data_IF_390041239026
#
_entry.id   IF_390041239026
#
_cell.length_a   1.000
_cell.length_b   1.000
_cell.length_c   1.000
_cell.angle_alpha   90.00
_cell.angle_beta   90.00
_cell.angle_gamma   90.00
#
_symmetry.space_group_name_H-M   'P 1'
#
loop_
_entity.id
_entity.type
_entity.pdbx_description
1 polymer ?
2 non-polymer ?
3 non-polymer ?
4 non-polymer ?
5 water ?
#
# COMPACT_ATOMS: atom_id res chain seq x y z
N UNK A 3 -4.24 9.43 0.21
CA UNK A 3 -3.18 9.40 -0.83
C UNK A 3 -2.73 10.79 -0.99
N UNK A 4 -1.40 10.95 -1.03
CA UNK A 4 -0.80 12.25 -1.14
C UNK A 4 -1.19 12.94 -2.42
N UNK A 5 -1.62 14.20 -2.29
CA UNK A 5 -2.06 14.97 -3.44
C UNK A 5 -3.22 14.27 -4.17
N UNK A 6 -4.13 13.69 -3.45
CA UNK A 6 -5.30 13.04 -4.08
C UNK A 6 -6.37 14.07 -4.60
N UNK A 7 -7.42 13.55 -5.26
CA UNK A 7 -8.61 14.37 -5.56
C UNK A 7 -9.45 14.33 -4.31
N UNK A 8 -10.03 15.44 -3.97
CA UNK A 8 -10.99 15.48 -2.86
C UNK A 8 -12.43 15.04 -3.30
N UNK A 9 -12.62 13.74 -3.21
CA UNK A 9 -13.87 13.14 -3.56
C UNK A 9 -14.72 12.78 -2.37
N UNK A 10 -16.03 12.76 -2.59
CA UNK A 10 -16.97 12.52 -1.54
C UNK A 10 -17.30 11.07 -1.31
N UNK A 11 -16.74 10.51 -0.23
CA UNK A 11 -16.91 9.14 0.08
C UNK A 11 -18.34 8.72 0.30
N UNK A 12 -19.16 9.65 0.69
CA UNK A 12 -20.57 9.35 1.01
C UNK A 12 -21.39 9.00 -0.25
N UNK A 13 -20.86 9.33 -1.39
CA UNK A 13 -21.49 9.13 -2.73
C UNK A 13 -20.73 8.21 -3.57
N UNK A 14 -19.59 7.70 -3.08
CA UNK A 14 -18.77 6.80 -3.88
C UNK A 14 -19.44 5.43 -3.99
N UNK A 15 -19.61 5.01 -5.24
CA UNK A 15 -20.06 3.64 -5.49
C UNK A 15 -18.91 2.62 -5.47
N UNK A 16 -19.26 1.41 -5.15
CA UNK A 16 -18.28 0.31 -5.10
C UNK A 16 -18.99 -0.97 -5.39
N UNK A 17 -18.27 -1.97 -5.91
CA UNK A 17 -16.93 -1.91 -6.41
C UNK A 17 -16.70 -1.03 -7.54
N UNK A 18 -15.57 -0.32 -7.56
CA UNK A 18 -15.29 0.61 -8.59
C UNK A 18 -13.84 0.92 -8.77
N UNK A 19 -13.45 1.33 -9.98
CA UNK A 19 -12.15 1.90 -10.25
C UNK A 19 -12.20 3.41 -10.44
N UNK A 20 -11.21 4.10 -9.92
CA UNK A 20 -11.09 5.53 -10.07
C UNK A 20 -9.62 5.96 -10.18
N UNK A 21 -9.35 6.89 -11.05
CA UNK A 21 -8.03 7.52 -11.08
C UNK A 21 -7.89 8.34 -9.81
N UNK A 22 -6.98 7.97 -8.93
CA UNK A 22 -6.75 8.69 -7.65
C UNK A 22 -5.70 9.81 -7.80
N UNK A 23 -4.74 9.61 -8.68
CA UNK A 23 -3.70 10.60 -8.88
C UNK A 23 -2.98 10.29 -10.15
N UNK A 24 -2.44 11.32 -10.81
CA UNK A 24 -1.52 11.12 -11.92
C UNK A 24 -0.29 11.99 -11.60
N UNK A 25 0.86 11.47 -11.95
CA UNK A 25 2.12 12.22 -11.81
C UNK A 25 2.90 12.09 -13.08
N UNK A 26 3.76 13.09 -13.32
CA UNK A 26 4.79 12.98 -14.32
C UNK A 26 6.16 12.60 -13.71
N UNK A 27 7.04 12.06 -14.51
CA UNK A 27 8.41 11.82 -14.11
C UNK A 27 9.37 12.78 -14.79
N UNK A 28 10.62 12.87 -14.30
CA UNK A 28 11.45 13.97 -14.81
C UNK A 28 11.67 14.01 -16.31
N UNK A 29 11.84 12.83 -16.94
CA UNK A 29 11.98 12.77 -18.43
C UNK A 29 10.70 12.61 -19.20
N UNK A 30 9.56 12.76 -18.53
CA UNK A 30 8.26 12.93 -19.14
C UNK A 30 7.30 11.71 -19.11
N UNK A 31 7.60 10.72 -18.31
CA UNK A 31 6.73 9.56 -18.28
C UNK A 31 5.61 9.79 -17.34
N UNK A 32 4.61 8.87 -17.34
CA UNK A 32 3.43 9.05 -16.56
C UNK A 32 3.37 7.97 -15.49
N UNK A 33 2.91 8.34 -14.28
CA UNK A 33 2.55 7.41 -13.21
C UNK A 33 1.09 7.62 -12.91
N UNK A 34 0.30 6.54 -12.73
CA UNK A 34 -1.08 6.65 -12.31
C UNK A 34 -1.30 5.80 -11.07
N UNK A 35 -1.97 6.35 -10.07
CA UNK A 35 -2.41 5.62 -8.92
C UNK A 35 -3.93 5.42 -9.03
N UNK A 36 -4.41 4.18 -9.01
CA UNK A 36 -5.83 3.87 -9.07
C UNK A 36 -6.32 3.47 -7.67
N UNK A 37 -7.49 3.99 -7.34
CA UNK A 37 -8.30 3.60 -6.25
C UNK A 37 -9.11 2.41 -6.75
N UNK A 38 -8.78 1.23 -6.23
CA UNK A 38 -9.57 -0.03 -6.43
C UNK A 38 -10.42 -0.21 -5.22
N UNK A 39 -11.67 0.27 -5.32
CA UNK A 39 -12.56 0.40 -4.19
C UNK A 39 -13.42 -0.85 -4.13
N UNK A 40 -13.19 -1.66 -3.13
CA UNK A 40 -13.90 -2.95 -3.02
C UNK A 40 -15.21 -2.80 -2.29
N UNK A 41 -15.23 -1.92 -1.29
CA UNK A 41 -16.31 -1.79 -0.32
C UNK A 41 -16.87 -0.39 -0.34
N UNK A 42 -18.20 -0.26 -0.17
CA UNK A 42 -18.81 1.04 -0.02
C UNK A 42 -18.35 1.75 1.30
N UNK A 43 -17.73 2.94 1.13
CA UNK A 43 -17.20 3.67 2.29
C UNK A 43 -18.22 3.69 3.41
N UNK A 44 -17.76 3.29 4.60
CA UNK A 44 -18.47 3.46 5.85
C UNK A 44 -19.75 2.60 5.95
N UNK A 45 -19.84 1.68 5.01
CA UNK A 45 -20.90 0.65 5.04
C UNK A 45 -20.35 -0.76 5.09
N UNK A 46 -19.23 -1.00 4.43
CA UNK A 46 -18.68 -2.35 4.38
C UNK A 46 -17.15 -2.24 4.63
N UNK A 47 -16.56 -3.29 5.13
CA UNK A 47 -15.09 -3.37 5.28
C UNK A 47 -14.64 -4.76 5.00
N UNK A 48 -13.43 -4.93 4.49
CA UNK A 48 -12.85 -6.28 4.39
C UNK A 48 -12.15 -6.74 5.64
N UNK A 49 -12.22 -8.02 5.93
CA UNK A 49 -11.63 -8.57 7.12
C UNK A 49 -10.15 -8.59 7.04
N UNK A 50 -9.48 -8.45 8.16
CA UNK A 50 -8.01 -8.29 8.12
C UNK A 50 -7.25 -9.49 7.52
N UNK A 51 -7.68 -10.75 7.83
CA UNK A 51 -6.96 -11.86 7.29
C UNK A 51 -7.16 -11.98 5.75
N UNK A 52 -8.39 -11.89 5.31
CA UNK A 52 -8.66 -11.95 3.92
C UNK A 52 -7.99 -10.89 3.11
N UNK A 53 -7.91 -9.63 3.63
CA UNK A 53 -7.26 -8.59 2.84
C UNK A 53 -5.74 -8.93 2.68
N UNK A 54 -5.16 -9.48 3.73
CA UNK A 54 -3.75 -9.85 3.71
C UNK A 54 -3.47 -10.96 2.71
N UNK A 55 -4.33 -11.96 2.70
CA UNK A 55 -4.15 -13.05 1.79
C UNK A 55 -4.41 -12.61 0.40
N UNK A 56 -5.45 -11.79 0.21
CA UNK A 56 -5.63 -11.20 -1.08
C UNK A 56 -4.44 -10.35 -1.59
N UNK A 57 -3.84 -9.54 -0.73
CA UNK A 57 -2.64 -8.78 -1.04
C UNK A 57 -1.55 -9.71 -1.62
N UNK A 58 -1.43 -10.89 -1.04
CA UNK A 58 -0.39 -11.81 -1.52
C UNK A 58 -0.67 -12.29 -2.96
N UNK A 59 -1.95 -12.44 -3.29
CA UNK A 59 -2.39 -13.01 -4.59
C UNK A 59 -2.55 -11.97 -5.64
N UNK A 60 -3.03 -10.79 -5.23
CA UNK A 60 -3.47 -9.74 -6.16
C UNK A 60 -2.40 -9.18 -7.06
N UNK A 61 -1.23 -8.89 -6.52
CA UNK A 61 -0.16 -8.27 -7.29
C UNK A 61 0.19 -9.11 -8.52
N UNK A 62 0.40 -10.38 -8.24
CA UNK A 62 0.74 -11.35 -9.25
C UNK A 62 -0.32 -11.50 -10.32
N UNK A 63 -1.52 -11.70 -9.83
CA UNK A 63 -2.64 -11.87 -10.82
C UNK A 63 -2.90 -10.66 -11.63
N UNK A 64 -2.83 -9.46 -10.98
CA UNK A 64 -3.00 -8.25 -11.71
C UNK A 64 -1.98 -8.00 -12.77
N UNK A 65 -0.71 -8.29 -12.45
CA UNK A 65 0.37 -8.20 -13.43
C UNK A 65 0.14 -9.08 -14.64
N UNK A 66 -0.36 -10.29 -14.38
CA UNK A 66 -0.75 -11.20 -15.48
C UNK A 66 -1.69 -10.58 -16.46
N UNK A 67 -2.71 -9.86 -15.97
CA UNK A 67 -3.72 -9.34 -16.82
C UNK A 67 -3.57 -7.93 -17.27
N UNK A 68 -2.74 -7.17 -16.57
CA UNK A 68 -2.66 -5.75 -16.87
C UNK A 68 -1.31 -5.28 -17.44
N UNK A 69 -0.20 -5.88 -17.02
CA UNK A 69 1.12 -5.45 -17.46
C UNK A 69 1.21 -5.66 -18.95
N UNK A 70 2.00 -4.81 -19.60
CA UNK A 70 2.16 -4.87 -21.04
C UNK A 70 1.46 -3.72 -21.67
N UNK A 71 1.72 -3.52 -22.95
CA UNK A 71 1.04 -2.49 -23.72
C UNK A 71 1.00 -1.13 -22.98
N UNK A 72 2.19 -0.64 -22.60
CA UNK A 72 2.37 0.66 -21.96
C UNK A 72 2.12 0.73 -20.45
N UNK A 73 2.07 -0.42 -19.78
CA UNK A 73 1.72 -0.46 -18.33
C UNK A 73 2.68 -1.36 -17.61
N UNK A 74 3.25 -0.90 -16.50
CA UNK A 74 4.01 -1.69 -15.60
C UNK A 74 3.64 -1.34 -14.16
N UNK A 75 3.02 -2.29 -13.45
CA UNK A 75 2.60 -2.08 -12.06
C UNK A 75 3.82 -1.89 -11.18
N UNK A 76 3.73 -0.88 -10.32
CA UNK A 76 4.70 -0.62 -9.24
C UNK A 76 4.35 -1.41 -7.98
N UNK A 77 3.15 -1.19 -7.46
CA UNK A 77 2.74 -1.79 -6.18
C UNK A 77 1.21 -1.84 -6.15
N UNK A 78 0.69 -2.82 -5.45
CA UNK A 78 -0.73 -2.88 -5.12
C UNK A 78 -0.81 -3.11 -3.63
N UNK A 79 -1.29 -2.14 -2.89
CA UNK A 79 -1.21 -2.19 -1.42
C UNK A 79 -2.59 -1.91 -0.87
N UNK A 80 -2.87 -2.51 0.28
CA UNK A 80 -4.15 -2.26 0.91
C UNK A 80 -4.26 -0.83 1.42
N UNK A 81 -5.48 -0.31 1.47
CA UNK A 81 -5.83 0.90 2.19
C UNK A 81 -6.00 0.59 3.69
N UNK A 82 -5.56 1.54 4.53
CA UNK A 82 -5.70 1.39 5.94
C UNK A 82 -7.12 1.30 6.45
N UNK A 83 -8.07 1.83 5.71
CA UNK A 83 -9.47 1.70 6.06
C UNK A 83 -10.08 0.36 5.69
N UNK A 84 -9.30 -0.49 4.98
CA UNK A 84 -9.75 -1.84 4.57
C UNK A 84 -10.97 -1.76 3.67
N UNK A 85 -11.13 -0.71 2.91
CA UNK A 85 -12.21 -0.67 1.89
C UNK A 85 -11.69 -0.88 0.48
N UNK A 86 -10.40 -0.97 0.26
CA UNK A 86 -9.85 -1.08 -1.08
C UNK A 86 -8.34 -1.21 -1.05
N UNK A 87 -7.79 -1.10 -2.25
CA UNK A 87 -6.35 -1.15 -2.53
C UNK A 87 -5.99 0.02 -3.42
N UNK A 88 -4.81 0.61 -3.21
CA UNK A 88 -4.23 1.52 -4.18
C UNK A 88 -3.26 0.73 -5.05
N UNK A 89 -3.37 0.96 -6.34
CA UNK A 89 -2.44 0.41 -7.33
C UNK A 89 -1.73 1.56 -7.97
N UNK A 90 -0.40 1.58 -7.84
CA UNK A 90 0.43 2.50 -8.54
C UNK A 90 1.04 1.83 -9.73
N UNK A 91 1.13 2.56 -10.82
CA UNK A 91 1.70 1.94 -12.01
C UNK A 91 2.34 2.99 -12.95
N UNK A 92 3.25 2.52 -13.80
CA UNK A 92 3.84 3.37 -14.86
C UNK A 92 2.94 3.21 -16.08
N UNK A 93 2.35 4.30 -16.55
CA UNK A 93 1.52 4.29 -17.66
C UNK A 93 0.18 4.93 -17.31
N UNK A 94 -0.72 4.92 -18.30
CA UNK A 94 -2.00 5.57 -18.19
C UNK A 94 -3.13 4.71 -18.86
N UNK A 95 -3.30 3.47 -18.40
CA UNK A 95 -4.43 2.69 -18.89
C UNK A 95 -5.77 3.26 -18.54
N UNK A 96 -6.79 3.08 -19.39
CA UNK A 96 -8.08 3.53 -19.00
C UNK A 96 -8.73 2.69 -17.93
N UNK A 97 -9.66 3.31 -17.22
CA UNK A 97 -10.29 2.73 -16.06
C UNK A 97 -10.93 1.35 -16.36
N UNK A 98 -11.54 1.24 -17.52
CA UNK A 98 -12.19 0.00 -17.84
C UNK A 98 -11.19 -1.14 -18.08
N UNK A 99 -10.04 -0.84 -18.66
CA UNK A 99 -8.97 -1.82 -18.78
C UNK A 99 -8.56 -2.33 -17.47
N UNK A 100 -8.47 -1.41 -16.50
CA UNK A 100 -8.07 -1.79 -15.18
C UNK A 100 -9.17 -2.64 -14.54
N UNK A 101 -10.42 -2.22 -14.68
CA UNK A 101 -11.57 -2.99 -14.12
C UNK A 101 -11.58 -4.40 -14.71
N UNK A 102 -11.30 -4.51 -16.03
CA UNK A 102 -11.32 -5.86 -16.66
C UNK A 102 -10.20 -6.75 -16.11
N UNK A 103 -9.03 -6.20 -15.86
CA UNK A 103 -7.91 -6.91 -15.33
C UNK A 103 -8.22 -7.35 -13.92
N UNK A 104 -8.80 -6.42 -13.17
CA UNK A 104 -9.17 -6.66 -11.79
C UNK A 104 -10.16 -7.85 -11.67
N UNK A 105 -11.23 -7.83 -12.47
CA UNK A 105 -12.14 -8.95 -12.44
C UNK A 105 -11.43 -10.25 -12.79
N UNK A 106 -10.57 -10.26 -13.80
CA UNK A 106 -9.87 -11.48 -14.15
C UNK A 106 -9.01 -11.97 -13.01
N UNK A 107 -8.36 -11.02 -12.31
CA UNK A 107 -7.58 -11.39 -11.16
C UNK A 107 -8.44 -11.95 -10.03
N UNK A 108 -9.66 -11.43 -9.82
CA UNK A 108 -10.57 -12.01 -8.82
C UNK A 108 -11.02 -13.46 -9.14
N UNK A 109 -11.23 -13.66 -10.45
CA UNK A 109 -11.54 -15.01 -10.86
C UNK A 109 -10.37 -15.92 -10.61
N UNK A 110 -9.18 -15.42 -10.77
CA UNK A 110 -7.96 -16.20 -10.46
C UNK A 110 -7.87 -16.60 -9.00
N UNK A 111 -8.25 -15.68 -8.11
CA UNK A 111 -8.33 -16.01 -6.72
C UNK A 111 -9.20 -17.20 -6.43
N UNK A 112 -10.33 -17.27 -7.17
CA UNK A 112 -11.22 -18.36 -6.89
C UNK A 112 -10.69 -19.77 -7.21
N UNK A 113 -9.70 -19.89 -8.08
CA UNK A 113 -9.12 -21.18 -8.42
C UNK A 113 -7.96 -21.58 -7.55
N UNK A 114 -7.58 -20.70 -6.60
CA UNK A 114 -6.60 -21.11 -5.62
C UNK A 114 -7.20 -22.17 -4.74
N UNK A 115 -6.53 -23.30 -4.62
CA UNK A 115 -7.15 -24.45 -4.01
C UNK A 115 -6.88 -24.56 -2.56
N UNK A 116 -5.70 -24.14 -2.15
CA UNK A 116 -5.29 -24.30 -0.76
C UNK A 116 -4.37 -23.15 -0.35
N UNK A 117 -4.32 -22.83 0.95
CA UNK A 117 -3.35 -21.82 1.45
C UNK A 117 -1.87 -22.03 1.14
N UNK A 118 -1.45 -23.27 0.98
CA UNK A 118 -0.08 -23.57 0.61
C UNK A 118 0.34 -23.03 -0.74
N UNK A 119 -0.63 -22.72 -1.61
CA UNK A 119 -0.34 -22.29 -2.95
C UNK A 119 -0.10 -20.80 -3.03
N UNK A 120 -0.27 -20.12 -1.92
CA UNK A 120 -0.29 -18.65 -1.95
C UNK A 120 1.16 -18.18 -1.87
N UNK A 121 1.58 -17.35 -2.82
CA UNK A 121 2.98 -16.94 -2.80
C UNK A 121 3.31 -16.29 -1.48
N UNK A 122 4.50 -16.65 -0.99
CA UNK A 122 5.16 -15.99 0.15
C UNK A 122 4.44 -16.16 1.46
N UNK A 123 3.50 -17.08 1.53
CA UNK A 123 2.84 -17.30 2.73
C UNK A 123 3.62 -18.27 3.60
N UNK A 124 4.64 -17.75 4.33
CA UNK A 124 5.45 -18.61 5.17
C UNK A 124 6.27 -17.64 6.07
N UNK A 125 6.83 -18.17 7.14
CA UNK A 125 7.59 -17.36 8.14
C UNK A 125 8.83 -16.65 7.56
N UNK A 126 9.33 -17.11 6.42
CA UNK A 126 10.54 -16.53 5.80
C UNK A 126 10.22 -15.29 4.99
N UNK A 127 8.97 -15.20 4.51
CA UNK A 127 8.59 -14.23 3.49
C UNK A 127 7.39 -13.39 3.81
N UNK A 128 6.79 -13.58 4.97
CA UNK A 128 5.64 -12.80 5.38
C UNK A 128 5.83 -12.24 6.79
N UNK A 129 5.53 -10.95 6.99
CA UNK A 129 5.65 -10.38 8.32
C UNK A 129 4.74 -10.83 9.39
N UNK A 130 3.54 -11.38 9.04
CA UNK A 130 2.57 -11.84 10.02
C UNK A 130 1.86 -13.09 9.45
N UNK A 131 2.60 -14.19 9.47
CA UNK A 131 2.27 -15.30 8.58
C UNK A 131 1.05 -16.08 9.09
N UNK A 132 0.63 -15.79 10.28
CA UNK A 132 -0.57 -16.44 10.85
C UNK A 132 -1.83 -15.67 10.45
N UNK A 133 -1.70 -14.44 10.00
CA UNK A 133 -2.85 -13.58 9.71
C UNK A 133 -3.36 -13.69 8.25
N UNK A 134 -3.86 -14.89 7.94
CA UNK A 134 -4.23 -15.27 6.60
C UNK A 134 -5.52 -16.04 6.62
N UNK A 135 -6.31 -15.88 5.56
CA UNK A 135 -7.52 -16.68 5.33
C UNK A 135 -7.81 -16.70 3.84
N UNK A 136 -7.54 -17.82 3.23
CA UNK A 136 -7.92 -18.05 1.83
C UNK A 136 -9.47 -17.92 1.65
N UNK A 137 -10.22 -18.50 2.56
CA UNK A 137 -11.66 -18.43 2.44
C UNK A 137 -12.20 -17.03 2.50
N UNK A 138 -11.63 -16.17 3.38
CA UNK A 138 -12.01 -14.76 3.33
C UNK A 138 -11.60 -14.09 2.03
N UNK A 139 -10.42 -14.41 1.53
CA UNK A 139 -9.95 -13.80 0.25
C UNK A 139 -10.87 -14.19 -0.88
N UNK A 140 -11.37 -15.43 -0.85
CA UNK A 140 -12.21 -15.88 -1.98
C UNK A 140 -13.60 -15.25 -1.81
N UNK A 141 -14.09 -15.09 -0.61
CA UNK A 141 -15.33 -14.38 -0.39
C UNK A 141 -15.27 -12.98 -0.93
N UNK A 142 -14.15 -12.27 -0.67
CA UNK A 142 -13.91 -10.94 -1.20
C UNK A 142 -13.99 -10.98 -2.76
N UNK A 143 -13.22 -11.89 -3.34
CA UNK A 143 -13.14 -12.00 -4.78
C UNK A 143 -14.52 -12.25 -5.42
N UNK A 144 -15.25 -13.14 -4.80
CA UNK A 144 -16.56 -13.53 -5.28
C UNK A 144 -17.51 -12.33 -5.23
N UNK A 145 -17.42 -11.48 -4.15
CA UNK A 145 -18.26 -10.34 -4.02
C UNK A 145 -17.99 -9.38 -5.17
N UNK A 146 -16.71 -9.18 -5.57
CA UNK A 146 -16.42 -8.30 -6.65
C UNK A 146 -17.07 -8.77 -7.95
N UNK A 147 -16.93 -10.06 -8.23
CA UNK A 147 -17.54 -10.58 -9.45
C UNK A 147 -19.04 -10.48 -9.40
N UNK A 148 -19.66 -10.74 -8.27
CA UNK A 148 -21.15 -10.64 -8.16
C UNK A 148 -21.66 -9.28 -8.32
N UNK A 149 -20.90 -8.28 -7.86
CA UNK A 149 -21.33 -6.92 -7.92
C UNK A 149 -20.90 -6.17 -9.17
N UNK A 150 -19.91 -6.67 -9.91
CA UNK A 150 -19.30 -5.98 -10.99
C UNK A 150 -18.47 -4.79 -10.52
N UNK A 151 -17.76 -4.20 -11.49
CA UNK A 151 -16.86 -3.08 -11.25
C UNK A 151 -17.23 -1.94 -12.11
N UNK A 152 -17.67 -0.83 -11.48
CA UNK A 152 -18.02 0.47 -12.08
C UNK A 152 -16.80 1.36 -12.23
N UNK A 153 -16.88 2.37 -13.11
CA UNK A 153 -15.84 3.43 -13.19
C UNK A 153 -16.41 4.63 -12.46
N UNK A 154 -15.72 5.13 -11.44
CA UNK A 154 -16.09 6.33 -10.76
C UNK A 154 -15.36 7.50 -11.28
N UNK A 155 -16.08 8.63 -11.23
CA UNK A 155 -15.66 9.87 -11.81
C UNK A 155 -15.30 10.88 -10.75
N UNK A 156 -14.08 11.44 -10.85
CA UNK A 156 -13.63 12.49 -9.95
C UNK A 156 -14.49 13.78 -10.09
N UNK A 157 -14.89 14.09 -11.29
CA UNK A 157 -15.81 15.25 -11.47
C UNK A 157 -17.11 15.04 -10.85
N UNK A 158 -17.71 13.88 -11.02
CA UNK A 158 -19.01 13.56 -10.41
C UNK A 158 -18.92 13.64 -8.89
N UNK A 159 -17.81 13.13 -8.32
CA UNK A 159 -17.71 12.94 -6.85
C UNK A 159 -17.07 14.08 -6.13
N UNK A 160 -16.61 15.10 -6.85
CA UNK A 160 -15.96 16.25 -6.21
C UNK A 160 -16.75 16.86 -5.10
N UNK A 161 -16.10 17.08 -3.96
CA UNK A 161 -16.76 17.81 -2.89
C UNK A 161 -16.95 19.30 -3.26
N UNK A 162 -18.17 19.82 -3.14
CA UNK A 162 -18.40 21.26 -3.51
C UNK A 162 -17.81 22.17 -2.48
N UNK A 163 -17.53 23.41 -2.88
CA UNK A 163 -16.95 24.47 -1.99
C UNK A 163 -17.68 24.59 -0.71
N UNK A 164 -19.05 24.55 -0.76
CA UNK A 164 -19.87 24.70 0.46
C UNK A 164 -19.69 23.59 1.45
N UNK A 165 -19.53 22.36 0.95
CA UNK A 165 -19.26 21.21 1.86
C UNK A 165 -17.84 21.27 2.43
N UNK A 166 -16.86 21.57 1.60
CA UNK A 166 -15.49 21.68 2.08
C UNK A 166 -15.34 22.84 3.12
N UNK A 167 -16.16 23.90 2.97
CA UNK A 167 -16.19 24.95 4.00
C UNK A 167 -16.68 24.31 5.30
N UNK A 168 -17.86 23.67 5.24
CA UNK A 168 -18.44 23.01 6.38
C UNK A 168 -17.40 22.15 7.12
N UNK A 169 -16.42 21.61 6.39
CA UNK A 169 -15.39 20.76 6.96
C UNK A 169 -14.20 21.53 7.46
N UNK B 3 11.66 -3.47 -12.16
CA UNK B 3 12.35 -4.29 -13.18
C UNK B 3 13.91 -4.25 -13.15
N UNK B 4 14.54 -3.50 -12.24
CA UNK B 4 15.98 -3.53 -12.12
C UNK B 4 16.37 -4.59 -11.11
N UNK B 5 15.84 -4.47 -9.91
CA UNK B 5 16.06 -5.49 -8.86
C UNK B 5 14.86 -5.41 -7.95
N UNK B 6 14.31 -6.57 -7.53
CA UNK B 6 13.34 -6.68 -6.40
C UNK B 6 14.02 -7.79 -5.57
N UNK B 7 13.67 -7.95 -4.29
CA UNK B 7 14.51 -8.83 -3.46
C UNK B 7 13.74 -9.76 -2.56
N UNK B 8 14.12 -11.02 -2.59
CA UNK B 8 13.47 -11.99 -1.73
C UNK B 8 14.34 -12.10 -0.49
N UNK B 9 13.90 -11.48 0.59
CA UNK B 9 14.58 -11.46 1.85
C UNK B 9 13.96 -12.27 3.00
N UNK B 10 14.81 -12.68 3.93
CA UNK B 10 14.50 -13.56 4.97
C UNK B 10 13.96 -12.85 6.18
N UNK B 11 12.65 -12.95 6.36
CA UNK B 11 11.98 -12.29 7.43
C UNK B 11 12.33 -12.78 8.81
N UNK B 12 12.88 -13.98 8.91
CA UNK B 12 13.31 -14.49 10.25
C UNK B 12 14.60 -13.83 10.80
N UNK B 13 15.33 -13.16 9.92
CA UNK B 13 16.54 -12.42 10.24
C UNK B 13 16.43 -10.94 10.09
N UNK B 14 15.25 -10.46 9.65
CA UNK B 14 15.07 -9.06 9.43
C UNK B 14 15.01 -8.26 10.69
N UNK B 15 15.86 -7.25 10.75
CA UNK B 15 15.83 -6.32 11.86
C UNK B 15 14.85 -5.17 11.65
N UNK B 16 14.38 -4.62 12.74
CA UNK B 16 13.40 -3.52 12.71
C UNK B 16 13.51 -2.68 14.00
N UNK B 17 13.13 -1.39 13.95
CA UNK B 17 12.85 -0.60 12.75
C UNK B 17 13.95 -0.43 11.81
N UNK B 18 13.63 -0.49 10.52
CA UNK B 18 14.64 -0.37 9.46
C UNK B 18 14.08 0.07 8.17
N UNK B 19 14.94 0.68 7.36
CA UNK B 19 14.72 0.98 6.02
C UNK B 19 15.49 0.00 5.12
N UNK B 20 14.87 -0.41 4.03
CA UNK B 20 15.48 -1.28 3.04
C UNK B 20 14.93 -0.96 1.68
N UNK B 21 15.77 -1.02 0.66
CA UNK B 21 15.28 -0.86 -0.69
C UNK B 21 14.56 -2.17 -1.07
N UNK B 22 13.27 -2.10 -1.37
CA UNK B 22 12.44 -3.28 -1.71
C UNK B 22 12.48 -3.58 -3.21
N UNK B 23 12.59 -2.55 -4.03
CA UNK B 23 12.54 -2.75 -5.47
C UNK B 23 13.00 -1.49 -6.16
N UNK B 24 13.64 -1.60 -7.36
CA UNK B 24 14.00 -0.42 -8.18
C UNK B 24 13.45 -0.73 -9.57
N UNK B 25 12.85 0.26 -10.14
CA UNK B 25 12.27 0.17 -11.50
C UNK B 25 12.72 1.41 -12.30
N UNK B 26 12.68 1.28 -13.62
CA UNK B 26 12.86 2.42 -14.53
C UNK B 26 11.68 2.65 -15.43
N UNK B 27 11.40 3.90 -15.69
CA UNK B 27 10.36 4.30 -16.59
C UNK B 27 10.92 4.24 -18.04
N UNK B 28 9.99 4.38 -19.01
CA UNK B 28 10.50 4.28 -20.40
C UNK B 28 11.61 5.22 -20.77
N UNK B 29 11.56 6.47 -20.30
CA UNK B 29 12.63 7.45 -20.59
C UNK B 29 13.75 7.46 -19.56
N UNK B 30 13.80 6.46 -18.67
CA UNK B 30 14.89 6.22 -17.84
C UNK B 30 14.86 6.80 -16.42
N UNK B 31 13.70 7.24 -15.93
CA UNK B 31 13.60 7.72 -14.54
C UNK B 31 13.53 6.53 -13.59
N UNK B 32 14.21 6.66 -12.46
CA UNK B 32 14.25 5.63 -11.46
C UNK B 32 13.05 5.80 -10.52
N UNK B 33 12.41 4.65 -10.22
CA UNK B 33 11.35 4.56 -9.19
C UNK B 33 11.86 3.57 -8.17
N UNK B 34 11.81 3.95 -6.89
CA UNK B 34 12.31 3.12 -5.85
C UNK B 34 11.13 2.89 -4.89
N UNK B 35 10.99 1.62 -4.44
CA UNK B 35 10.08 1.32 -3.39
C UNK B 35 10.88 0.94 -2.20
N UNK B 36 10.59 1.56 -1.04
CA UNK B 36 11.23 1.26 0.22
C UNK B 36 10.30 0.51 1.14
N UNK B 37 10.87 -0.50 1.80
CA UNK B 37 10.28 -1.22 2.94
C UNK B 37 10.60 -0.39 4.19
N UNK B 38 9.60 0.23 4.78
CA UNK B 38 9.74 0.94 6.03
C UNK B 38 9.19 -0.03 7.10
N UNK B 39 10.11 -0.79 7.73
CA UNK B 39 9.73 -1.87 8.52
C UNK B 39 9.64 -1.38 9.98
N UNK B 40 8.48 -1.36 10.57
CA UNK B 40 8.23 -0.79 11.85
C UNK B 40 8.43 -1.83 12.93
N UNK B 41 8.04 -3.10 12.66
CA UNK B 41 7.94 -4.21 13.61
C UNK B 41 8.76 -5.37 13.16
N UNK B 42 9.34 -6.09 14.12
CA UNK B 42 10.04 -7.30 13.82
C UNK B 42 9.06 -8.38 13.34
N UNK B 43 9.30 -8.90 12.11
CA UNK B 43 8.38 -9.94 11.54
C UNK B 43 8.07 -11.08 12.50
N UNK B 44 6.78 -11.29 12.65
CA UNK B 44 6.25 -12.39 13.44
C UNK B 44 6.51 -12.28 14.94
N UNK B 45 6.91 -11.10 15.41
CA UNK B 45 7.11 -10.82 16.82
C UNK B 45 6.23 -9.67 17.29
N UNK B 46 5.96 -8.71 16.42
CA UNK B 46 5.24 -7.50 16.76
C UNK B 46 4.33 -7.11 15.56
N UNK B 47 3.23 -6.49 15.89
CA UNK B 47 2.31 -5.92 14.84
C UNK B 47 1.75 -4.62 15.34
N UNK B 48 1.50 -3.72 14.44
CA UNK B 48 0.79 -2.51 14.73
C UNK B 48 -0.70 -2.72 14.83
N UNK B 49 -1.33 -1.93 15.66
CA UNK B 49 -2.85 -1.99 15.76
C UNK B 49 -3.53 -1.39 14.62
N UNK B 50 -4.71 -1.89 14.31
CA UNK B 50 -5.39 -1.46 13.10
C UNK B 50 -5.83 -0.02 13.15
N UNK B 51 -6.28 0.51 14.30
CA UNK B 51 -6.69 1.91 14.29
C UNK B 51 -5.47 2.85 14.17
N UNK B 52 -4.46 2.53 14.96
CA UNK B 52 -3.30 3.44 14.92
C UNK B 52 -2.55 3.42 13.58
N UNK B 53 -2.46 2.24 12.90
CA UNK B 53 -1.89 2.24 11.57
C UNK B 53 -2.69 3.16 10.63
N UNK B 54 -4.05 3.13 10.73
CA UNK B 54 -4.89 3.94 9.85
C UNK B 54 -4.73 5.44 10.08
N UNK B 55 -4.67 5.82 11.35
CA UNK B 55 -4.46 7.22 11.65
C UNK B 55 -3.06 7.64 11.22
N UNK B 56 -2.09 6.76 11.43
CA UNK B 56 -0.72 7.06 11.02
C UNK B 56 -0.70 7.25 9.53
N UNK B 57 -1.39 6.40 8.78
CA UNK B 57 -1.52 6.59 7.33
C UNK B 57 -2.03 7.97 6.89
N UNK B 58 -2.97 8.53 7.61
CA UNK B 58 -3.51 9.82 7.31
C UNK B 58 -2.41 10.92 7.51
N UNK B 59 -1.51 10.66 8.42
CA UNK B 59 -0.47 11.66 8.79
C UNK B 59 0.86 11.50 8.04
N UNK B 60 1.23 10.26 7.70
CA UNK B 60 2.61 9.92 7.37
C UNK B 60 3.07 10.46 6.03
N UNK B 61 2.33 10.31 4.95
CA UNK B 61 2.87 10.72 3.68
C UNK B 61 3.03 12.25 3.59
N UNK B 62 2.14 13.00 4.25
CA UNK B 62 2.27 14.45 4.31
C UNK B 62 3.58 14.85 5.01
N UNK B 63 3.79 14.28 6.17
CA UNK B 63 5.00 14.58 6.93
C UNK B 63 6.26 14.07 6.25
N UNK B 64 6.17 12.90 5.62
CA UNK B 64 7.34 12.43 4.85
C UNK B 64 7.67 13.34 3.69
N UNK B 65 6.65 13.80 2.97
CA UNK B 65 6.86 14.71 1.88
C UNK B 65 7.59 15.97 2.41
N UNK B 66 7.13 16.46 3.57
CA UNK B 66 7.77 17.68 4.16
C UNK B 66 9.27 17.48 4.36
N UNK B 67 9.70 16.27 4.71
CA UNK B 67 11.10 16.02 5.00
C UNK B 67 11.93 15.39 3.95
N UNK B 68 11.27 14.68 3.04
CA UNK B 68 12.02 13.95 2.05
C UNK B 68 11.95 14.52 0.55
N UNK B 69 10.83 15.07 0.17
CA UNK B 69 10.69 15.59 -1.22
C UNK B 69 11.68 16.63 -1.52
N UNK B 70 12.04 16.75 -2.79
CA UNK B 70 13.07 17.71 -3.20
C UNK B 70 14.36 17.02 -3.48
N UNK B 71 15.30 17.74 -4.11
CA UNK B 71 16.59 17.20 -4.38
C UNK B 71 16.48 15.80 -4.96
N UNK B 72 15.75 15.71 -6.04
CA UNK B 72 15.67 14.47 -6.82
C UNK B 72 14.71 13.41 -6.32
N UNK B 73 13.78 13.80 -5.47
CA UNK B 73 12.85 12.82 -4.87
C UNK B 73 11.48 13.40 -4.88
N UNK B 74 10.49 12.64 -5.38
CA UNK B 74 9.06 12.93 -5.35
C UNK B 74 8.29 11.64 -4.90
N UNK B 75 7.74 11.66 -3.68
CA UNK B 75 6.96 10.54 -3.22
C UNK B 75 5.72 10.35 -4.10
N UNK B 76 5.44 9.09 -4.42
CA UNK B 76 4.25 8.68 -5.06
C UNK B 76 3.18 8.32 -4.03
N UNK B 77 3.45 7.37 -3.14
CA UNK B 77 2.45 6.90 -2.17
C UNK B 77 3.20 6.22 -1.02
N UNK B 78 2.57 6.25 0.14
CA UNK B 78 3.05 5.48 1.28
C UNK B 78 1.81 4.68 1.71
N UNK B 79 1.92 3.37 1.78
CA UNK B 79 0.72 2.53 2.07
C UNK B 79 1.13 1.51 3.11
N UNK B 80 0.18 1.11 3.94
CA UNK B 80 0.43 0.06 4.90
C UNK B 80 0.54 -1.31 4.28
N UNK B 81 1.33 -2.15 4.93
CA UNK B 81 1.45 -3.54 4.57
C UNK B 81 0.33 -4.25 5.17
N UNK B 82 -0.17 -5.26 4.44
CA UNK B 82 -1.21 -6.08 4.95
C UNK B 82 -0.93 -6.88 6.21
N UNK B 83 0.35 -7.15 6.46
CA UNK B 83 0.78 -7.83 7.70
C UNK B 83 0.88 -6.88 8.90
N UNK B 84 0.65 -5.59 8.69
CA UNK B 84 0.70 -4.58 9.75
C UNK B 84 2.08 -4.53 10.41
N UNK B 85 3.15 -4.91 9.73
CA UNK B 85 4.45 -4.70 10.30
C UNK B 85 5.23 -3.50 9.70
N UNK B 86 4.65 -2.84 8.72
CA UNK B 86 5.35 -1.73 8.07
C UNK B 86 4.48 -1.07 7.02
N UNK B 87 5.16 -0.19 6.28
CA UNK B 87 4.64 0.52 5.09
C UNK B 87 5.56 0.42 3.96
N UNK B 88 5.03 0.44 2.72
CA UNK B 88 5.83 0.59 1.54
C UNK B 88 5.68 2.00 1.08
N UNK B 89 6.82 2.59 0.71
CA UNK B 89 6.83 3.94 0.17
C UNK B 89 7.43 3.88 -1.22
N UNK B 90 6.62 4.30 -2.20
CA UNK B 90 7.09 4.38 -3.56
C UNK B 90 7.40 5.81 -3.87
N UNK B 91 8.46 6.03 -4.63
CA UNK B 91 8.89 7.36 -4.98
C UNK B 91 9.63 7.38 -6.29
N UNK B 92 9.66 8.56 -6.90
CA UNK B 92 10.58 8.86 -8.04
C UNK B 92 11.90 9.32 -7.39
N UNK B 93 13.00 8.67 -7.72
CA UNK B 93 14.33 9.00 -7.36
C UNK B 93 15.01 7.87 -6.67
N UNK B 94 16.23 8.12 -6.24
CA UNK B 94 17.10 7.10 -5.64
C UNK B 94 17.79 7.65 -4.39
N UNK B 95 17.00 8.22 -3.48
CA UNK B 95 17.63 8.66 -2.20
C UNK B 95 18.28 7.49 -1.46
N UNK B 96 19.36 7.74 -0.72
CA UNK B 96 19.87 6.66 0.02
C UNK B 96 19.07 6.35 1.26
N UNK B 97 19.31 5.17 1.78
CA UNK B 97 18.51 4.60 2.86
C UNK B 97 18.60 5.46 4.11
N UNK B 98 19.77 6.03 4.39
CA UNK B 98 19.86 6.85 5.61
C UNK B 98 19.06 8.15 5.48
N UNK B 99 19.03 8.69 4.28
CA UNK B 99 18.26 9.90 4.04
C UNK B 99 16.80 9.62 4.29
N UNK B 100 16.37 8.45 3.84
CA UNK B 100 15.00 8.06 4.06
C UNK B 100 14.72 7.84 5.56
N UNK B 101 15.67 7.18 6.23
CA UNK B 101 15.51 6.94 7.67
C UNK B 101 15.41 8.27 8.41
N UNK B 102 16.29 9.26 8.05
CA UNK B 102 16.19 10.50 8.77
C UNK B 102 14.85 11.22 8.57
N UNK B 103 14.29 11.15 7.35
CA UNK B 103 13.01 11.79 7.06
C UNK B 103 11.91 11.12 7.82
N UNK B 104 12.01 9.81 7.85
CA UNK B 104 11.07 8.97 8.58
C UNK B 104 11.03 9.36 10.09
N UNK B 105 12.18 9.42 10.68
CA UNK B 105 12.20 9.80 12.12
C UNK B 105 11.63 11.23 12.34
N UNK B 106 11.91 12.17 11.43
CA UNK B 106 11.38 13.52 11.53
C UNK B 106 9.89 13.53 11.39
N UNK B 107 9.36 12.67 10.50
CA UNK B 107 7.94 12.50 10.40
C UNK B 107 7.31 11.85 11.64
N UNK B 108 8.00 10.95 12.29
CA UNK B 108 7.53 10.41 13.56
C UNK B 108 7.44 11.44 14.64
N UNK B 109 8.49 12.27 14.67
CA UNK B 109 8.44 13.35 15.63
C UNK B 109 7.22 14.30 15.34
N UNK B 110 6.93 14.53 14.08
CA UNK B 110 5.81 15.35 13.69
C UNK B 110 4.46 14.72 14.19
N UNK B 111 4.32 13.42 14.11
CA UNK B 111 3.16 12.71 14.71
C UNK B 111 2.95 13.04 16.18
N UNK B 112 4.03 13.15 16.93
CA UNK B 112 3.92 13.37 18.32
C UNK B 112 3.38 14.76 18.66
N UNK B 113 3.52 15.74 17.77
CA UNK B 113 2.95 17.09 18.05
C UNK B 113 1.54 17.27 17.57
N UNK B 114 0.94 16.20 16.97
CA UNK B 114 -0.47 16.30 16.65
C UNK B 114 -1.25 16.34 18.00
N UNK B 115 -1.94 17.46 18.22
CA UNK B 115 -2.49 17.75 19.55
C UNK B 115 -3.81 17.06 19.71
N UNK B 116 -4.56 17.02 18.63
CA UNK B 116 -5.95 16.53 18.70
C UNK B 116 -6.33 16.02 17.34
N UNK B 117 -7.45 15.30 17.27
CA UNK B 117 -7.92 14.83 15.94
C UNK B 117 -8.31 15.85 14.83
N UNK B 118 -8.63 17.07 15.21
CA UNK B 118 -8.96 18.10 14.24
C UNK B 118 -7.78 18.46 13.39
N UNK B 119 -6.59 18.07 13.84
CA UNK B 119 -5.39 18.26 13.05
C UNK B 119 -5.04 16.97 12.32
N UNK B 120 -5.91 15.98 12.32
CA UNK B 120 -5.69 14.85 11.41
C UNK B 120 -6.41 15.13 10.11
N UNK B 121 -5.68 15.16 9.01
CA UNK B 121 -6.31 15.48 7.75
C UNK B 121 -7.32 14.37 7.40
N UNK B 122 -8.49 14.77 6.86
CA UNK B 122 -9.46 13.88 6.17
C UNK B 122 -10.14 12.94 7.12
N UNK B 123 -10.14 13.24 8.42
CA UNK B 123 -10.82 12.38 9.39
C UNK B 123 -12.29 12.72 9.55
N UNK B 124 -13.10 12.23 8.61
CA UNK B 124 -14.52 12.62 8.57
C UNK B 124 -15.14 11.66 7.53
N UNK B 125 -16.49 11.58 7.52
CA UNK B 125 -17.16 10.57 6.74
C UNK B 125 -17.13 10.85 5.24
N UNK B 126 -16.75 12.07 4.88
CA UNK B 126 -16.69 12.52 3.48
C UNK B 126 -15.41 12.13 2.83
N UNK B 127 -14.37 11.95 3.64
CA UNK B 127 -13.00 11.83 3.11
C UNK B 127 -12.21 10.56 3.58
N UNK B 128 -12.83 9.70 4.37
CA UNK B 128 -12.18 8.54 4.91
C UNK B 128 -13.16 7.37 4.73
N UNK B 129 -12.64 6.22 4.27
CA UNK B 129 -13.44 5.05 4.04
C UNK B 129 -14.01 4.35 5.20
N UNK B 130 -13.39 4.51 6.37
CA UNK B 130 -13.79 3.81 7.59
C UNK B 130 -13.46 4.77 8.74
N UNK B 131 -14.32 5.77 8.88
CA UNK B 131 -13.90 6.99 9.60
C UNK B 131 -13.93 6.73 11.11
N UNK B 132 -14.50 5.65 11.61
CA UNK B 132 -14.42 5.36 13.02
C UNK B 132 -13.12 4.58 13.43
N UNK B 133 -12.40 4.05 12.45
CA UNK B 133 -11.33 3.15 12.71
C UNK B 133 -10.01 3.93 12.89
N UNK B 134 -9.99 4.74 13.94
CA UNK B 134 -8.92 5.76 14.12
C UNK B 134 -8.52 5.83 15.56
N UNK B 135 -7.23 6.09 15.81
CA UNK B 135 -6.78 6.26 17.23
C UNK B 135 -5.44 7.10 17.15
N UNK B 136 -5.56 8.37 17.49
CA UNK B 136 -4.36 9.22 17.55
C UNK B 136 -3.37 8.67 18.57
N UNK B 137 -3.87 8.23 19.70
CA UNK B 137 -3.00 7.72 20.77
C UNK B 137 -2.23 6.49 20.36
N UNK B 138 -2.85 5.60 19.57
CA UNK B 138 -2.12 4.50 19.00
C UNK B 138 -1.10 4.91 17.95
N UNK B 139 -1.46 5.86 17.10
CA UNK B 139 -0.52 6.42 16.09
C UNK B 139 0.68 7.02 16.81
N UNK B 140 0.42 7.68 17.93
CA UNK B 140 1.55 8.35 18.65
C UNK B 140 2.39 7.34 19.38
N UNK B 141 1.80 6.25 19.90
CA UNK B 141 2.57 5.16 20.42
C UNK B 141 3.51 4.50 19.41
N UNK B 142 2.99 4.31 18.16
CA UNK B 142 3.82 3.78 17.05
C UNK B 142 5.00 4.69 16.80
N UNK B 143 4.70 5.97 16.64
CA UNK B 143 5.76 6.97 16.34
C UNK B 143 6.82 7.05 17.42
N UNK B 144 6.38 7.01 18.65
CA UNK B 144 7.30 7.06 19.78
C UNK B 144 8.18 5.85 19.78
N UNK B 145 7.60 4.68 19.50
CA UNK B 145 8.38 3.44 19.42
C UNK B 145 9.49 3.52 18.42
N UNK B 146 9.24 4.10 17.26
CA UNK B 146 10.24 4.24 16.22
C UNK B 146 11.39 5.15 16.69
N UNK B 147 11.02 6.21 17.37
CA UNK B 147 12.08 7.12 17.90
C UNK B 147 12.86 6.48 19.01
N UNK B 148 12.25 5.70 19.84
CA UNK B 148 12.95 4.97 20.95
C UNK B 148 13.88 3.92 20.47
N UNK B 149 13.51 3.24 19.37
CA UNK B 149 14.29 2.13 18.88
C UNK B 149 15.31 2.55 17.81
N UNK B 150 15.17 3.71 17.20
CA UNK B 150 15.95 4.18 16.09
C UNK B 150 15.65 3.33 14.84
N UNK B 151 16.19 3.75 13.73
CA UNK B 151 16.00 3.15 12.44
C UNK B 151 17.34 2.75 11.84
N UNK B 152 17.50 1.46 11.59
CA UNK B 152 18.64 0.79 11.00
C UNK B 152 18.44 0.74 9.48
N UNK B 153 19.56 0.60 8.77
CA UNK B 153 19.52 0.33 7.31
C UNK B 153 19.78 -1.13 7.13
N UNK B 154 18.80 -1.84 6.55
CA UNK B 154 18.91 -3.27 6.28
C UNK B 154 19.57 -3.50 4.91
N UNK B 155 20.26 -4.64 4.79
CA UNK B 155 21.01 -5.04 3.65
C UNK B 155 20.32 -6.19 2.92
N UNK B 156 20.00 -5.96 1.64
CA UNK B 156 19.46 -7.00 0.83
C UNK B 156 20.43 -8.16 0.66
N UNK B 157 21.72 -7.86 0.61
CA UNK B 157 22.71 -9.01 0.54
C UNK B 157 22.70 -9.87 1.76
N UNK B 158 22.69 -9.24 2.89
CA UNK B 158 22.66 -10.00 4.15
C UNK B 158 21.41 -10.80 4.31
N UNK B 159 20.26 -10.26 3.88
CA UNK B 159 19.02 -10.90 4.15
C UNK B 159 18.53 -11.79 3.04
N UNK B 160 19.27 -11.83 1.92
CA UNK B 160 18.83 -12.57 0.75
C UNK B 160 18.58 -14.00 1.07
N UNK B 161 17.44 -14.50 0.63
CA UNK B 161 17.21 -15.93 0.77
C UNK B 161 18.01 -16.63 -0.35
N UNK B 162 18.80 -17.62 0.02
CA UNK B 162 19.54 -18.32 -1.03
C UNK B 162 18.62 -19.11 -1.96
N UNK B 163 19.14 -19.44 -3.16
CA UNK B 163 18.41 -20.29 -4.18
C UNK B 163 17.73 -21.52 -3.63
N UNK B 164 18.54 -22.23 -2.84
CA UNK B 164 18.15 -23.53 -2.23
C UNK B 164 16.91 -23.32 -1.38
N UNK B 165 16.92 -22.29 -0.53
CA UNK B 165 15.75 -22.05 0.36
C UNK B 165 14.52 -21.61 -0.44
N UNK B 166 14.72 -20.79 -1.45
CA UNK B 166 13.61 -20.33 -2.27
C UNK B 166 13.03 -21.51 -3.04
N UNK B 167 13.89 -22.47 -3.39
CA UNK B 167 13.46 -23.71 -4.06
C UNK B 167 12.55 -24.50 -3.12
N UNK B 168 13.04 -24.72 -1.91
CA UNK B 168 12.30 -25.43 -0.87
C UNK B 168 10.91 -24.82 -0.66
N UNK B 169 10.85 -23.48 -0.58
CA UNK B 169 9.57 -22.78 -0.35
C UNK B 169 8.67 -22.75 -1.60
N UNK B 170 9.24 -22.49 -2.77
CA UNK B 170 8.46 -22.30 -4.00
C UNK B 170 7.96 -23.65 -4.48
N UNK B 171 8.77 -24.68 -4.28
CA UNK B 171 8.37 -26.05 -4.62
C UNK B 171 7.72 -26.72 -3.40
N UNK B 172 6.90 -25.94 -2.70
CA UNK B 172 5.80 -26.41 -1.82
C UNK B 172 4.53 -25.60 -2.17
N UNK B 173 4.67 -24.65 -3.07
CA UNK B 173 3.55 -23.84 -3.49
C UNK B 173 2.72 -24.49 -4.62
N UNK B 174 2.95 -25.77 -4.93
CA UNK B 174 2.12 -26.46 -5.95
C UNK B 174 2.13 -27.96 -5.69
X LIG C 1 2.13 -11.28 4.28
X LIG D 1 -5.46 -2.13 5.38
X LIG D 1 -4.85 -3.21 6.11
X LIG D 1 -4.24 -4.21 5.11
X LIG D 1 -5.74 -4.11 6.88
X LIG D 1 -5.23 -4.47 8.13
X LIG D 1 -4.11 -3.47 8.27
X LIG D 1 -4.69 -2.65 9.22
X LIG D 1 -3.80 -2.62 7.07
X LIG D 1 -2.53 -2.88 6.48
X LIG D 1 -3.70 -1.18 7.43
X LIG E 1 -9.01 6.90 6.42
X LIG F 1 -1.13 6.56 1.84
X LIG F 1 -2.36 5.73 1.69
X LIG F 1 -2.17 4.37 1.03
X LIG F 1 -1.44 4.48 0.03
X LIG F 1 -3.42 6.50 0.96
X LIG F 1 -3.80 7.68 1.79
X LIG F 1 -5.51 8.21 1.80
X LIG F 1 -5.54 9.44 3.12
X LIG F 1 -2.72 3.23 1.37
#
# INVERSE_FOLDING_TARGET
MPLLDSFAVDHTRMQAPAVRTAKTMNTPHGDAITVFDLRFCIPNKEVMPEKGIHTLEHLFAGFMRDHLNGNGVEIIDISPMGCRTGFYMSLIGTPDEQRVADAWKAAMADVLKVQDQNQIPELNVYQCGTYQMHSLSEAQDIARHILERDVRVNSNKELALPKEKLQELHILEHHHHHH
MPLLDSFAVDHTRMQAPAVRTAKTMNTPHGDAITVFDLRFCIPNKEVMPEKGIHTLEHLFAGFMRDHLNGNGVEIIDISPMGCRTGFYMSLIGTPDEQRVADAWKAAMADVLKVQDQNQIPELNVYQCGTYQMHSLSEAQDIARHILERDVRVNSNKELALPKEKLQELHILEHHHHHH
ZN ZN
PAV O2 C2 C1 O5 C5 C4 O4 C3 O3 O13
ZN ZN
MET N CA C O CB CG SD CE OXT
#
